data_IF_034511828838
#
_entry.id   IF_034511828838
#
_cell.length_a   1.000
_cell.length_b   1.000
_cell.length_c   1.000
_cell.angle_alpha   90.00
_cell.angle_beta   90.00
_cell.angle_gamma   90.00
#
_symmetry.space_group_name_H-M   'P 1'
#
loop_
_entity.id
_entity.type
_entity.pdbx_description
1 polymer ?
#
# COMPACT_ATOMS: atom_id res chain seq x y z
N UNK A 1 -69.24 -18.20 16.72
CA UNK A 1 -68.96 -19.40 16.33
C UNK A 1 -67.73 -19.11 16.38
N UNK A 2 -66.81 -19.77 17.69
CA UNK A 2 -65.32 -20.52 17.73
C UNK A 2 -64.84 -21.18 16.44
N UNK A 3 -64.00 -20.49 16.17
CA UNK A 3 -63.25 -20.79 15.07
C UNK A 3 -62.29 -22.04 15.24
N UNK A 4 -62.68 -23.38 15.11
CA UNK A 4 -61.70 -24.65 15.65
C UNK A 4 -60.47 -24.46 15.32
N UNK A 5 -59.29 -24.58 15.64
CA UNK A 5 -58.18 -24.57 15.57
C UNK A 5 -57.49 -25.96 14.45
N UNK A 6 -57.26 -25.68 13.45
CA UNK A 6 -56.94 -26.69 12.22
C UNK A 6 -55.56 -27.35 12.70
N UNK A 7 -55.51 -28.62 13.06
CA UNK A 7 -54.28 -29.27 13.19
C UNK A 7 -53.61 -29.47 12.00
N UNK A 8 -52.41 -30.30 11.60
CA UNK A 8 -51.67 -30.11 11.03
C UNK A 8 -52.13 -31.54 10.00
N UNK A 9 -53.09 -32.29 10.48
CA UNK A 9 -53.78 -33.31 10.29
C UNK A 9 -54.76 -33.36 9.33
N UNK A 10 -55.45 -32.32 9.80
CA UNK A 10 -56.88 -31.23 8.77
C UNK A 10 -56.39 -30.59 7.53
N UNK A 11 -55.17 -30.73 7.43
CA UNK A 11 -55.30 -29.99 5.97
C UNK A 11 -54.31 -30.84 4.65
N UNK A 12 -54.62 -31.30 4.02
CA UNK A 12 -53.87 -31.85 2.86
C UNK A 12 -52.52 -31.12 2.40
N UNK A 13 -52.03 -31.75 2.02
CA UNK A 13 -51.06 -30.97 1.39
C UNK A 13 -51.06 -29.70 0.42
N UNK A 14 -50.06 -29.03 0.19
CA UNK A 14 -50.69 -27.79 -1.03
C UNK A 14 -52.03 -27.18 -0.53
N UNK A 15 -52.93 -27.20 0.10
CA UNK A 15 -54.19 -26.76 0.29
C UNK A 15 -54.34 -25.46 1.12
N UNK A 16 -52.51 -24.45 1.72
CA UNK A 16 -52.67 -23.24 1.75
C UNK A 16 -51.58 -22.72 0.74
N UNK A 17 -52.11 -22.43 -0.16
CA UNK A 17 -51.30 -21.46 -1.41
C UNK A 17 -51.25 -20.01 -0.52
N UNK A 18 -50.38 -19.23 -1.50
CA UNK A 18 -50.37 -17.48 -1.18
C UNK A 18 -51.72 -16.94 -1.10
N UNK A 19 -52.49 -17.76 -1.97
CA UNK A 19 -54.25 -16.47 -2.29
C UNK A 19 -54.64 -16.79 -1.06
N UNK A 20 -54.24 -17.43 0.34
CA UNK A 20 -54.89 -17.82 1.69
C UNK A 20 -53.85 -17.59 2.59
N UNK A 21 -53.16 -16.96 2.18
CA UNK A 21 -52.39 -15.86 3.31
C UNK A 21 -52.65 -14.71 2.95
N UNK A 22 -53.25 -13.98 4.04
CA UNK A 22 -52.93 -12.55 3.80
C UNK A 22 -51.71 -12.00 3.98
N UNK A 23 -51.12 -10.88 2.95
CA UNK A 23 -50.06 -10.26 3.20
C UNK A 23 -49.59 -9.20 4.31
N UNK A 24 -48.19 -9.63 4.86
CA UNK A 24 -48.33 -9.04 6.11
C UNK A 24 -48.60 -10.09 7.35
N UNK A 25 -49.47 -11.08 7.20
CA UNK A 25 -49.61 -11.59 8.27
C UNK A 25 -48.73 -13.41 8.82
N UNK A 26 -47.95 -13.38 8.20
CA UNK A 26 -47.17 -13.92 8.39
C UNK A 26 -45.53 -13.21 9.07
N UNK A 27 -45.62 -13.43 10.07
CA UNK A 27 -44.16 -12.37 10.93
C UNK A 27 -43.17 -12.95 11.16
N UNK A 28 -41.95 -12.96 11.99
CA UNK A 28 -40.84 -13.64 12.58
C UNK A 28 -41.06 -14.43 13.17
N UNK A 29 -42.11 -13.87 14.20
CA UNK A 29 -42.37 -15.08 15.12
C UNK A 29 -43.11 -16.25 14.65
N UNK A 30 -43.74 -16.47 13.85
CA UNK A 30 -44.34 -17.53 13.15
C UNK A 30 -43.36 -18.53 12.34
N UNK A 31 -42.16 -18.40 12.23
CA UNK A 31 -41.21 -18.64 11.31
C UNK A 31 -40.24 -19.26 12.56
N UNK A 32 -40.01 -20.59 12.51
CA UNK A 32 -38.59 -21.08 13.91
C UNK A 32 -37.65 -20.45 13.14
N UNK A 33 -36.58 -20.70 14.00
CA UNK A 33 -35.41 -20.24 13.90
C UNK A 33 -34.40 -21.37 13.07
N UNK A 34 -34.00 -21.27 11.93
CA UNK A 34 -33.19 -22.50 11.18
C UNK A 34 -34.25 -22.98 10.28
N UNK A 35 -35.63 -22.64 10.05
CA UNK A 35 -36.71 -23.29 8.77
C UNK A 35 -36.28 -22.84 7.75
N UNK A 36 -35.60 -21.46 7.17
CA UNK A 36 -35.60 -20.91 6.23
C UNK A 36 -33.81 -21.50 5.56
N UNK A 37 -34.00 -22.76 4.56
CA UNK A 37 -32.67 -23.00 5.16
C UNK A 37 -32.39 -22.51 3.12
N UNK A 38 -31.41 -22.55 2.79
CA UNK A 38 -30.92 -21.70 1.39
C UNK A 38 -31.32 -22.53 0.32
N UNK A 39 -31.84 -23.77 0.27
CA UNK A 39 -32.80 -24.34 -0.61
C UNK A 39 -34.16 -23.50 -0.81
N UNK A 40 -34.86 -23.18 0.44
CA UNK A 40 -36.08 -22.45 0.19
C UNK A 40 -36.27 -21.15 -0.19
N UNK A 41 -34.71 -20.22 -0.62
CA UNK A 41 -34.56 -19.36 -1.29
C UNK A 41 -34.16 -18.97 -2.44
N UNK A 42 -35.22 -19.33 -3.01
CA UNK A 42 -35.22 -19.25 -4.85
C UNK A 42 -34.86 -17.61 -5.06
N UNK A 43 -34.20 -17.13 -5.93
CA UNK A 43 -33.51 -16.10 -6.12
C UNK A 43 -32.62 -15.38 -5.56
N UNK A 44 -32.07 -14.09 -5.71
CA UNK A 44 -31.32 -13.50 -5.06
C UNK A 44 -31.71 -12.22 -4.18
N UNK A 45 -31.44 -12.42 -3.11
CA UNK A 45 -31.38 -11.93 -1.77
C UNK A 45 -30.66 -10.71 -2.00
N UNK A 46 -31.38 -9.08 -2.31
CA UNK A 46 -31.02 -8.37 -2.11
C UNK A 46 -29.85 -7.69 -1.05
N UNK A 47 -28.99 -7.47 -0.90
CA UNK A 47 -27.72 -6.69 0.37
C UNK A 47 -28.44 -6.12 0.80
N UNK A 48 -29.41 -4.75 0.73
CA UNK A 48 -29.86 -4.41 1.42
C UNK A 48 -31.21 -5.07 2.74
N UNK A 49 -31.17 -6.33 2.46
CA UNK A 49 -31.85 -7.15 3.65
C UNK A 49 -30.91 -8.06 4.19
N UNK A 50 -29.86 -7.82 4.26
CA UNK A 50 -28.60 -8.78 5.01
C UNK A 50 -28.37 -7.45 6.14
N UNK A 51 -28.33 -7.76 7.43
CA UNK A 51 -27.47 -7.12 8.41
C UNK A 51 -26.29 -6.45 8.57
N UNK A 52 -25.74 -6.82 7.13
CA UNK A 52 -24.50 -6.66 7.04
C UNK A 52 -23.66 -7.02 5.50
N UNK A 53 -24.31 -5.78 4.76
CA UNK A 53 -24.57 -5.88 2.97
C UNK A 53 -23.00 -5.62 2.96
N UNK A 54 -22.04 -5.41 3.49
CA UNK A 54 -20.72 -4.79 3.50
C UNK A 54 -19.85 -5.91 4.13
N UNK A 55 -18.32 -6.05 3.80
CA UNK A 55 -17.33 -6.38 4.09
C UNK A 55 -16.46 -5.00 4.50
N UNK A 56 -15.15 -4.94 5.06
CA UNK A 56 -14.49 -4.10 5.51
C UNK A 56 -12.94 -4.64 4.72
N UNK A 57 -12.93 -3.80 3.96
CA UNK A 57 -11.24 -4.63 3.32
C UNK A 57 -10.45 -3.26 3.59
N UNK A 58 -9.15 -3.31 3.48
CA UNK A 58 -8.04 -2.31 4.38
C UNK A 58 -8.58 -0.76 4.86
N UNK A 59 -9.70 -1.15 6.08
CA UNK A 59 -10.20 0.07 6.14
C UNK A 59 -11.45 0.56 5.43
N UNK A 60 -11.36 0.03 4.50
CA UNK A 60 -12.72 0.81 3.49
C UNK A 60 -13.64 -0.36 3.41
N UNK A 61 -15.44 0.46 3.22
CA UNK A 61 -16.33 -0.76 3.02
C UNK A 61 -16.42 -1.28 1.32
N UNK A 62 -16.77 -2.69 1.24
CA UNK A 62 -17.08 -3.04 0.00
C UNK A 62 -18.10 -4.08 -0.07
N UNK A 63 -19.29 -3.16 -0.55
CA UNK A 63 -20.57 -3.84 -1.00
C UNK A 63 -20.51 -5.14 -1.23
N UNK A 64 -20.99 -6.02 -0.42
CA UNK A 64 -21.15 -7.52 -1.07
C UNK A 64 -21.80 -7.38 -2.32
N UNK A 65 -20.96 -8.67 -3.62
CA UNK A 65 -21.12 -8.63 -4.98
C UNK A 65 -19.82 -7.21 -5.90
N UNK A 66 -19.50 -6.27 -4.70
CA UNK A 66 -18.68 -5.32 -5.29
C UNK A 66 -17.27 -5.63 -5.99
N UNK A 67 -16.24 -5.02 -6.60
CA UNK A 67 -15.44 -5.63 -6.67
C UNK A 67 -14.38 -4.07 -6.04
N UNK A 68 -13.05 -4.43 -5.52
CA UNK A 68 -11.76 -3.88 -4.98
C UNK A 68 -10.87 -4.64 -5.33
N UNK A 69 -9.68 -3.14 -5.82
CA UNK A 69 -8.52 -3.98 -6.02
C UNK A 69 -7.50 -3.89 -5.29
N UNK A 70 -7.25 -4.89 -4.55
CA UNK A 70 -6.24 -4.78 -3.28
C UNK A 70 -4.62 -4.65 -3.90
N UNK A 71 -4.35 -3.48 -4.90
CA UNK A 71 -3.06 -2.81 -4.67
C UNK A 71 -2.04 -2.53 -3.46
N UNK A 72 -0.66 -2.79 -3.53
CA UNK A 72 -0.15 -2.45 -2.32
C UNK A 72 0.16 -0.78 -2.11
N UNK A 73 -0.06 -0.40 -3.46
CA UNK A 73 -0.40 1.40 -3.21
C UNK A 73 -1.68 1.23 -4.14
N UNK A 74 -1.98 2.41 -3.57
CA UNK A 74 -2.69 3.36 -4.70
C UNK A 74 -1.88 4.12 -5.28
N UNK A 75 -1.52 3.63 -6.95
CA UNK A 75 -0.49 4.88 -7.48
C UNK A 75 -1.40 5.93 -8.28
N UNK A 76 -0.81 7.34 -7.92
CA UNK A 76 -1.54 8.62 -8.26
C UNK A 76 -1.00 8.61 -9.88
N UNK A 77 -1.70 9.39 -10.08
CA UNK A 77 -1.23 10.27 -11.19
C UNK A 77 -0.14 10.79 -11.30
N UNK A 78 1.24 11.03 -12.29
CA UNK A 78 2.63 11.80 -12.68
C UNK A 78 2.62 13.03 -11.56
N UNK A 79 3.22 13.33 -10.89
CA UNK A 79 3.22 14.65 -10.22
C UNK A 79 4.49 15.43 -10.47
N UNK A 80 4.05 16.96 -10.68
CA UNK A 80 5.03 17.64 -11.29
C UNK A 80 5.27 18.76 -10.66
N UNK A 81 4.59 18.91 -9.31
CA UNK A 81 4.74 19.69 -8.45
C UNK A 81 5.00 19.59 -7.15
N UNK A 82 5.19 20.45 -6.06
CA UNK A 82 5.17 20.32 -4.55
C UNK A 82 3.78 19.60 -4.36
N UNK A 83 3.87 18.62 -3.65
CA UNK A 83 3.22 17.58 -3.07
C UNK A 83 2.98 16.90 -1.36
N UNK A 84 1.80 16.84 -0.85
CA UNK A 84 1.44 16.53 0.16
C UNK A 84 0.93 14.88 -0.16
N UNK A 85 1.88 14.03 0.57
CA UNK A 85 1.22 12.66 0.57
C UNK A 85 0.37 12.16 1.22
N UNK A 86 -0.51 11.18 0.76
CA UNK A 86 -1.24 10.69 1.83
C UNK A 86 -0.74 9.09 1.90
N UNK A 87 -1.31 8.40 2.87
CA UNK A 87 -0.71 7.15 3.80
C UNK A 87 -1.29 6.02 2.44
N UNK A 88 -1.24 4.98 2.04
CA UNK A 88 -1.50 3.96 1.33
C UNK A 88 -1.14 4.16 -0.19
N UNK A 89 -0.62 5.39 -0.78
CA UNK A 89 -0.59 5.84 -2.01
C UNK A 89 0.90 5.60 -2.43
N UNK A 90 0.80 5.36 -4.23
CA UNK A 90 2.10 5.62 -4.58
C UNK A 90 2.25 6.96 -5.51
N UNK A 91 3.99 7.43 -5.77
CA UNK A 91 3.65 8.25 -6.36
C UNK A 91 4.82 8.42 -7.65
N UNK A 92 4.40 8.59 -8.82
CA UNK A 92 5.36 9.14 -10.19
C UNK A 92 5.61 10.67 -9.57
N UNK A 93 6.83 11.12 -9.78
CA UNK A 93 7.53 12.19 -9.36
C UNK A 93 8.22 12.66 -10.59
N UNK A 94 7.81 13.50 -11.77
CA UNK A 94 8.63 14.18 -12.60
C UNK A 94 9.10 15.90 -12.15
N UNK A 95 10.39 15.52 -11.82
CA UNK A 95 11.69 16.49 -11.35
C UNK A 95 11.75 17.41 -12.84
N UNK A 96 11.54 16.97 -14.00
CA UNK A 96 11.81 17.83 -15.63
C UNK A 96 12.40 19.20 -15.06
N UNK A 97 10.96 18.94 -14.50
CA UNK A 97 10.87 21.28 -14.62
C UNK A 97 11.78 21.43 -13.36
N UNK A 98 12.17 21.28 -12.61
CA UNK A 98 12.71 21.70 -11.39
C UNK A 98 12.47 20.63 -9.72
N UNK A 99 13.24 20.96 -9.19
CA UNK A 99 13.50 20.10 -7.84
C UNK A 99 11.76 19.77 -7.35
N UNK A 100 11.47 19.00 -6.85
CA UNK A 100 10.32 19.04 -5.93
C UNK A 100 10.49 18.12 -5.00
N UNK A 101 8.80 19.53 -3.66
CA UNK A 101 9.47 18.41 -2.43
C UNK A 101 7.92 17.60 -2.46
N UNK A 102 8.19 16.25 -1.60
CA UNK A 102 7.30 15.85 -1.40
C UNK A 102 7.29 15.93 0.06
N UNK A 103 5.63 16.20 0.78
CA UNK A 103 5.56 16.25 1.94
C UNK A 103 5.05 15.05 2.66
N UNK A 104 5.57 14.59 4.18
CA UNK A 104 4.90 12.96 4.69
C UNK A 104 3.86 13.55 4.95
N UNK A 105 2.63 12.22 5.23
CA UNK A 105 2.28 12.62 5.89
C UNK A 105 1.80 13.00 7.58
N UNK A 106 0.93 14.16 7.96
CA UNK A 106 1.18 14.88 9.18
C UNK A 106 0.24 13.83 10.15
N UNK A 107 0.80 13.87 11.18
CA UNK A 107 0.15 12.83 12.61
C UNK A 107 -0.16 11.73 12.23
N UNK A 108 1.18 10.72 11.58
CA UNK A 108 1.18 9.23 11.33
C UNK A 108 1.09 8.32 12.02
N UNK A 109 -0.12 7.10 11.81
CA UNK A 109 -0.29 6.44 12.76
C UNK A 109 0.97 5.00 12.64
N UNK A 110 1.20 4.10 13.39
CA UNK A 110 2.81 3.52 13.03
C UNK A 110 1.10 2.08 11.93
N UNK A 111 2.28 1.96 11.09
CA UNK A 111 2.13 1.35 9.71
C UNK A 111 1.64 1.81 8.86
N UNK A 112 1.63 3.30 8.80
CA UNK A 112 1.58 4.26 7.69
C UNK A 112 2.37 3.95 6.45
N UNK A 113 2.11 4.40 5.37
CA UNK A 113 3.34 3.89 4.35
C UNK A 113 2.85 4.72 3.02
N UNK A 114 4.03 5.16 2.40
CA UNK A 114 4.14 6.01 1.15
C UNK A 114 4.78 5.64 0.42
N UNK A 115 5.16 5.52 -0.96
CA UNK A 115 5.85 4.97 -2.15
C UNK A 115 6.43 6.43 -2.99
N UNK A 116 7.32 6.46 -3.31
CA UNK A 116 8.33 7.25 -4.45
C UNK A 116 8.88 6.77 -5.49
N UNK A 117 8.09 7.07 -6.70
CA UNK A 117 9.70 6.89 -7.83
C UNK A 117 9.87 7.18 -8.91
N UNK A 118 10.78 7.61 -9.24
CA UNK A 118 11.52 8.73 -9.79
C UNK A 118 11.03 8.14 -11.29
N UNK A 119 9.79 9.38 -11.88
CA UNK A 119 9.12 8.73 -13.15
C UNK A 119 10.21 8.89 -14.38
N UNK A 120 10.98 10.37 -14.74
CA UNK A 120 11.81 10.55 -15.52
C UNK A 120 13.38 10.31 -15.58
N UNK A 121 14.26 9.46 -14.26
CA UNK A 121 15.02 9.61 -14.29
C UNK A 121 15.87 11.02 -14.38
N UNK A 122 15.63 11.60 -13.40
CA UNK A 122 15.54 13.24 -13.34
C UNK A 122 16.35 13.33 -12.11
N UNK A 123 16.06 12.75 -11.03
CA UNK A 123 15.95 13.12 -9.41
C UNK A 123 17.56 13.94 -8.99
N UNK A 124 18.70 12.90 -9.91
CA UNK A 124 20.20 13.31 -9.77
C UNK A 124 20.68 14.88 -10.23
N UNK A 125 19.39 15.14 -11.22
CA UNK A 125 20.11 16.42 -11.34
C UNK A 125 19.04 17.58 -10.89
N UNK A 126 17.83 16.88 -10.69
CA UNK A 126 16.53 17.93 -9.74
C UNK A 126 16.12 16.87 -8.49
N UNK A 127 16.93 17.60 -7.75
CA UNK A 127 16.39 16.51 -6.33
C UNK A 127 15.11 16.39 -6.01
N UNK A 128 14.22 15.32 -5.36
CA UNK A 128 12.86 15.03 -4.97
C UNK A 128 13.58 14.81 -3.17
N UNK A 129 12.58 15.87 -2.98
CA UNK A 129 13.00 16.17 -1.29
C UNK A 129 11.82 15.55 -0.48
N UNK A 130 12.19 15.15 0.21
CA UNK A 130 10.96 14.18 1.10
C UNK A 130 11.17 14.81 2.52
N UNK A 131 9.85 15.96 2.23
CA UNK A 131 9.42 16.67 3.90
C UNK A 131 9.04 15.68 4.81
N UNK A 132 9.16 15.75 6.02
CA UNK A 132 9.69 15.14 7.10
C UNK A 132 8.53 15.54 7.88
N UNK A 133 7.78 16.68 7.39
CA UNK A 133 6.58 16.83 8.41
C UNK A 133 6.05 17.15 10.04
N UNK A 134 7.17 17.28 10.37
CA UNK A 134 7.35 17.09 11.91
C UNK A 134 7.54 15.74 12.59
N UNK A 135 7.42 14.52 11.73
CA UNK A 135 8.22 13.12 12.29
C UNK A 135 9.87 13.36 11.53
N UNK A 136 9.99 12.40 12.95
CA UNK A 136 11.99 11.85 12.26
C UNK A 136 11.48 10.86 10.72
N UNK A 137 12.63 10.91 9.97
CA UNK A 137 13.22 9.95 9.31
C UNK A 137 14.49 9.11 9.94
N UNK A 138 14.01 8.38 9.42
CA UNK A 138 15.29 7.17 9.84
C UNK A 138 15.80 7.50 11.54
N UNK A 139 15.19 8.06 12.29
CA UNK A 139 15.22 8.60 13.73
C UNK A 139 16.11 9.96 13.52
N UNK A 140 15.89 10.96 12.28
CA UNK A 140 17.06 12.10 12.55
C UNK A 140 15.80 13.05 12.10
N UNK A 141 15.60 14.32 13.19
CA UNK A 141 15.10 15.56 12.63
C UNK A 141 15.21 16.32 11.31
N UNK A 142 15.45 15.53 10.36
CA UNK A 142 15.80 15.72 8.95
C UNK A 142 15.00 15.66 7.66
N UNK A 143 15.17 16.23 6.96
CA UNK A 143 14.38 15.74 5.55
C UNK A 143 15.47 14.73 4.81
N UNK A 144 14.86 13.98 4.20
CA UNK A 144 15.52 13.13 3.31
C UNK A 144 15.52 14.02 1.89
N UNK A 145 16.77 13.41 1.14
CA UNK A 145 16.79 13.89 -0.24
C UNK A 145 16.76 12.50 -1.23
N UNK A 146 16.09 12.40 -2.32
CA UNK A 146 16.27 11.60 -3.50
C UNK A 146 16.72 12.25 -4.66
N UNK A 147 18.34 11.77 -4.85
CA UNK A 147 18.99 12.60 -6.06
C UNK A 147 19.57 11.43 -6.57
N UNK A 148 19.31 10.31 -6.73
CA UNK A 148 19.57 9.17 -7.55
C UNK A 148 18.61 8.74 -8.65
N UNK A 149 19.10 8.99 -9.72
CA UNK A 149 18.63 8.27 -11.10
C UNK A 149 17.77 6.99 -10.54
N UNK A 150 15.75 7.00 -11.54
CA UNK A 150 15.34 6.31 -11.33
C UNK A 150 15.53 5.44 -9.52
N UNK A 151 15.83 6.31 -8.70
CA UNK A 151 15.07 5.81 -7.10
C UNK A 151 13.76 5.47 -7.17
N UNK A 152 13.90 4.54 -6.42
CA UNK A 152 12.32 3.93 -6.25
C UNK A 152 12.18 3.47 -4.79
N UNK A 153 11.82 4.12 -3.53
CA UNK A 153 11.60 4.04 -2.23
C UNK A 153 10.35 3.69 -1.56
N UNK A 154 10.31 2.92 -0.28
CA UNK A 154 9.04 3.07 0.00
C UNK A 154 9.38 3.66 2.00
N UNK A 155 8.56 4.07 2.10
CA UNK A 155 8.33 4.27 3.69
C UNK A 155 7.28 4.21 4.51
N UNK A 156 7.84 3.89 5.78
CA UNK A 156 6.93 2.90 6.49
C UNK A 156 6.92 3.60 7.80
N UNK A 157 5.89 4.68 8.44
CA UNK A 157 5.71 5.14 9.90
C UNK A 157 6.16 3.79 10.61
N UNK A 158 7.04 3.84 11.79
CA UNK A 158 6.97 2.58 13.13
C UNK A 158 6.69 3.57 14.04
N UNK A 159 7.16 4.42 14.52
CA UNK A 159 6.43 5.02 15.41
C UNK A 159 7.35 6.45 15.76
N UNK A 160 7.42 7.39 17.36
CA UNK A 160 7.63 8.48 17.21
C UNK A 160 9.07 8.92 17.32
N UNK A 161 9.72 7.88 17.63
CA UNK A 161 11.48 7.64 18.03
C UNK A 161 11.85 7.90 15.91
N UNK A 162 11.97 6.48 15.63
CA UNK A 162 12.08 6.18 14.60
C UNK A 162 11.82 6.72 13.20
N UNK A 163 10.30 7.48 13.40
CA UNK A 163 9.37 8.02 12.76
C UNK A 163 9.40 7.46 11.30
N UNK A 164 9.49 7.85 10.15
CA UNK A 164 9.78 7.05 8.66
C UNK A 164 10.76 6.07 8.39
N UNK A 165 10.51 5.07 8.07
CA UNK A 165 12.02 4.25 7.98
C UNK A 165 11.26 3.89 6.44
N UNK A 166 12.61 3.81 5.45
CA UNK A 166 12.68 2.75 4.11
C UNK A 166 13.10 1.80 4.78
N UNK A 167 11.70 1.08 4.41
CA UNK A 167 11.58 -0.33 4.08
C UNK A 167 12.03 -1.23 2.76
N UNK A 168 12.14 -0.22 1.48
CA UNK A 168 12.37 -0.70 -0.01
C UNK A 168 13.04 0.29 -0.48
N UNK A 169 14.46 -0.02 -0.86
CA UNK A 169 15.33 1.59 -1.74
C UNK A 169 15.35 0.62 -2.94
N UNK A 170 15.09 0.94 -4.06
CA UNK A 170 15.40 0.41 -5.27
C UNK A 170 16.97 1.72 -5.62
N UNK A 171 18.11 1.62 -5.45
CA UNK A 171 18.76 2.69 -5.37
C UNK A 171 20.62 1.55 -5.86
N UNK A 172 20.83 1.64 -7.45
CA UNK A 172 21.51 1.37 -7.69
C UNK A 172 22.90 1.85 -7.08
N UNK A 173 23.21 2.97 -6.34
CA UNK A 173 23.94 3.79 -5.79
C UNK A 173 24.29 2.78 -4.03
N UNK A 174 23.41 1.91 -3.71
CA UNK A 174 23.91 0.84 -2.58
C UNK A 174 24.08 0.02 -2.82
N UNK A 175 24.07 -0.84 -4.09
CA UNK A 175 25.16 -1.14 -4.70
C UNK A 175 26.63 -0.78 -3.63
N UNK A 176 27.04 -2.12 -3.08
CA UNK A 176 28.56 -1.81 -2.25
C UNK A 176 29.53 -1.12 -3.09
N UNK A 177 29.81 0.07 -2.27
CA UNK A 177 31.24 0.76 -3.25
C UNK A 177 32.01 -0.18 -3.94
N UNK A 178 32.64 0.18 -4.94
CA UNK A 178 33.60 -1.17 -5.83
C UNK A 178 34.25 -1.20 -4.88
N UNK A 179 34.71 -2.57 -4.11
CA UNK A 179 35.85 -2.83 -3.46
C UNK A 179 37.03 -3.30 -4.44
N UNK A 180 37.73 -1.85 -4.85
CA UNK A 180 39.28 -2.26 -4.95
C UNK A 180 40.33 -3.22 -4.17
N UNK A 181 40.84 -3.85 -5.47
CA UNK A 181 41.97 -4.37 -4.91
C UNK A 181 42.69 -3.32 -3.89
N UNK A 182 43.13 -3.61 -2.62
CA UNK A 182 44.10 -2.55 -2.34
C UNK A 182 45.74 -2.86 -2.38
N UNK A 183 45.99 -1.52 -3.16
CA UNK A 183 47.35 -1.50 -3.31
C UNK A 183 48.27 -0.34 -3.12
N UNK A 184 49.23 -0.68 -2.60
CA UNK A 184 50.71 0.75 -2.86
C UNK A 184 51.31 1.10 -3.81
N UNK A 185 51.94 2.36 -4.10
CA UNK A 185 52.83 2.48 -5.17
C UNK A 185 52.49 3.40 -6.40
N UNK A 186 53.40 4.01 -6.41
CA UNK A 186 53.30 4.98 -7.92
C UNK A 186 52.17 6.04 -7.33
N UNK A 187 51.53 7.02 -8.46
CA UNK A 187 50.32 7.80 -7.73
C UNK A 187 49.14 7.28 -8.13
N UNK A 188 48.57 7.22 -7.24
CA UNK A 188 47.35 6.27 -7.19
C UNK A 188 46.18 7.64 -7.49
N UNK A 189 45.21 7.33 -8.68
CA UNK A 189 43.98 8.01 -9.32
C UNK A 189 42.73 6.89 -9.62
N UNK A 190 41.37 7.34 -9.42
CA UNK A 190 40.47 6.67 -9.72
C UNK A 190 39.63 7.68 -11.15
N UNK A 191 39.11 6.50 -11.73
CA UNK A 191 38.57 6.86 -12.89
C UNK A 191 36.91 5.68 -13.02
N UNK A 192 35.91 6.26 -12.55
CA UNK A 192 34.65 4.87 -13.36
C UNK A 192 35.14 4.45 -12.30
N UNK A 193 34.87 2.81 -12.46
CA UNK A 193 35.34 1.48 -11.32
C UNK A 193 36.65 1.05 -11.55
N UNK A 194 37.50 2.02 -11.90
CA UNK A 194 39.18 1.73 -11.85
C UNK A 194 39.89 2.50 -10.66
N UNK A 195 40.72 1.95 -9.68
CA UNK A 195 42.03 2.68 -9.28
C UNK A 195 42.99 1.99 -9.74
N UNK A 196 43.65 3.16 -10.51
CA UNK A 196 44.98 3.46 -11.59
C UNK A 196 46.13 3.91 -10.56
N UNK A 197 47.47 3.24 -11.03
CA UNK A 197 48.69 2.98 -9.99
C UNK A 197 49.17 3.81 -11.43
N UNK A 198 50.28 5.14 -11.33
CA UNK A 198 51.18 5.44 -12.35
C UNK A 198 52.27 5.51 -12.02
N UNK A 199 52.76 4.78 -12.32
CA UNK A 199 54.68 4.66 -12.64
C UNK A 199 55.26 5.58 -13.10
N UNK A 200 56.12 6.88 -12.67
CA UNK A 200 56.88 7.28 -13.62
C UNK A 200 58.13 7.23 -13.00
N UNK A 201 58.63 6.19 -12.43
CA UNK A 201 60.08 6.07 -12.61
C UNK A 201 59.97 4.72 -11.45
N UNK A 202 61.04 3.64 -11.21
CA UNK A 202 60.94 2.21 -10.92
C UNK A 202 60.63 2.39 -9.29
N UNK A 203 59.82 2.39 -9.08
CA UNK A 203 59.26 1.62 -7.96
C UNK A 203 57.91 0.32 -7.51
N UNK A 204 57.96 -0.01 -6.39
CA UNK A 204 57.20 -1.33 -5.80
C UNK A 204 55.71 -1.24 -6.20
N UNK A 205 54.64 -1.99 -7.02
CA UNK A 205 53.34 -2.22 -6.81
C UNK A 205 53.34 -3.06 -5.92
N UNK A 206 52.48 -2.92 -4.51
CA UNK A 206 52.14 -3.99 -3.78
C UNK A 206 50.56 -3.77 -3.14
N UNK A 207 50.58 -5.25 -3.52
CA UNK A 207 49.32 -5.66 -3.44
C UNK A 207 48.95 -5.60 -1.80
N UNK A 208 47.92 -5.06 -0.96
CA UNK A 208 47.70 -5.06 0.60
C UNK A 208 46.78 -5.74 0.92
N UNK A 209 45.65 -6.15 -0.13
CA UNK A 209 44.32 -6.81 0.59
C UNK A 209 43.70 -7.23 -1.05
N UNK A 210 43.15 -8.14 -0.94
CA UNK A 210 42.02 -8.53 -2.59
C UNK A 210 40.90 -8.83 -2.07
#
# INVERSE_FOLDING_TARGET
MALTKVTKSGLADDSVDASKIEDGTVVAADINDGTITNAKLAGSIANNKLANPSITLNGSALALGGSASVLAFDWQSVVTSNTTMVSGKGYFVNTTGGAITMTLPASPSAGDYVAIKDYAATFQTNTCTIARNGSNIQGAANNSALDTTRASVVLVYVDGTKGWLYTNESNVADLEAPSYINATGGTESTSGNYKIHTFNSSSNFVVTSA
#
